data_IF_765095606535
#
_entry.id   IF_765095606535
#
_cell.length_a   1.000
_cell.length_b   1.000
_cell.length_c   1.000
_cell.angle_alpha   90.00
_cell.angle_beta   90.00
_cell.angle_gamma   90.00
#
_symmetry.space_group_name_H-M   'P 1'
#
loop_
_entity.id
_entity.type
_entity.pdbx_description
1 polymer ?
#
# COMPACT_ATOMS: atom_id res chain seq x y z
N UNK A 1 0.41 17.96 -9.85
CA UNK A 1 1.78 17.37 -8.96
C UNK A 1 2.33 16.62 -9.95
N UNK A 2 2.65 16.74 -10.90
CA UNK A 2 3.13 15.33 -12.32
C UNK A 2 3.64 16.00 -12.68
N UNK A 3 4.93 16.97 -12.00
CA UNK A 3 5.85 17.78 -13.41
C UNK A 3 7.69 17.69 -12.91
N UNK A 4 7.24 16.22 -12.23
CA UNK A 4 8.83 15.98 -11.79
C UNK A 4 9.02 14.10 -12.37
N UNK A 5 10.27 14.58 -12.92
CA UNK A 5 10.32 12.50 -13.82
C UNK A 5 10.66 11.36 -12.39
N UNK A 6 9.72 11.65 -11.42
CA UNK A 6 10.01 11.17 -10.55
C UNK A 6 9.32 9.03 -11.31
N UNK A 7 10.08 8.07 -11.01
CA UNK A 7 9.13 7.16 -11.48
C UNK A 7 8.33 6.40 -10.77
N UNK A 8 7.04 6.85 -10.96
CA UNK A 8 5.78 7.06 -9.97
C UNK A 8 5.46 5.63 -10.15
N UNK A 9 5.46 4.87 -11.42
CA UNK A 9 5.80 3.13 -11.24
C UNK A 9 6.51 2.69 -10.26
N UNK A 10 7.16 2.64 -10.49
CA UNK A 10 8.70 1.84 -9.04
C UNK A 10 7.62 2.49 -7.57
N UNK A 11 7.31 3.94 -7.48
CA UNK A 11 6.79 4.23 -6.23
C UNK A 11 5.37 3.50 -5.53
N UNK A 12 4.72 3.29 -6.39
CA UNK A 12 2.97 2.82 -6.22
C UNK A 12 3.47 1.30 -6.39
N UNK A 13 4.36 0.91 -6.64
CA UNK A 13 4.86 -0.90 -6.04
C UNK A 13 5.66 -0.82 -5.00
N UNK A 14 6.59 0.16 -4.86
CA UNK A 14 6.77 0.30 -3.39
C UNK A 14 6.06 0.38 -2.22
N UNK A 15 5.17 1.21 -2.47
CA UNK A 15 4.24 1.10 -1.52
C UNK A 15 3.17 0.38 -1.37
N UNK A 16 2.97 0.35 -2.43
CA UNK A 16 1.92 -1.48 -2.40
C UNK A 16 2.61 -2.65 -1.92
N UNK A 17 3.85 -3.00 -1.31
CA UNK A 17 4.69 -3.46 -1.06
C UNK A 17 4.68 -3.19 0.40
N UNK A 18 4.80 -2.40 0.99
CA UNK A 18 4.97 -1.53 2.25
C UNK A 18 4.03 -1.95 2.89
N UNK A 19 2.49 -1.55 2.48
CA UNK A 19 1.21 -1.77 2.92
C UNK A 19 1.17 -3.36 3.13
N UNK A 20 0.82 -4.35 2.02
CA UNK A 20 1.17 -5.74 2.17
C UNK A 20 1.85 -6.12 3.61
N UNK A 21 3.36 -5.17 3.83
CA UNK A 21 3.89 -5.64 4.86
C UNK A 21 3.05 -5.13 6.17
N UNK A 22 2.60 -4.05 6.52
CA UNK A 22 1.70 -3.61 6.87
C UNK A 22 0.80 -4.96 7.72
N UNK A 23 -0.12 -5.31 6.53
CA UNK A 23 -1.13 -6.57 6.47
C UNK A 23 -0.75 -7.70 7.26
N UNK A 24 -0.17 -8.00 6.43
CA UNK A 24 0.58 -9.74 6.23
C UNK A 24 1.61 -10.07 7.48
N UNK A 25 2.43 -9.22 7.21
CA UNK A 25 3.93 -9.15 8.09
C UNK A 25 3.58 -9.01 9.67
N UNK A 26 3.55 -7.44 9.60
CA UNK A 26 3.54 -7.24 10.61
C UNK A 26 1.85 -7.35 11.64
N UNK A 27 0.72 -7.67 10.88
CA UNK A 27 -0.88 -7.89 11.36
C UNK A 27 -1.14 -6.22 12.00
N UNK A 28 -0.59 -5.29 11.23
CA UNK A 28 -1.73 -4.08 11.49
C UNK A 28 -2.55 -3.38 10.60
N UNK A 29 -3.50 -2.55 10.88
CA UNK A 29 -4.20 -2.22 10.11
C UNK A 29 -4.06 -1.10 8.95
N UNK A 30 -2.68 -0.22 9.43
CA UNK A 30 -2.10 0.84 8.53
C UNK A 30 -2.64 2.11 9.01
N UNK A 31 -3.37 2.44 10.27
CA UNK A 31 -4.03 3.26 11.08
C UNK A 31 -3.64 4.61 10.73
N UNK A 32 -3.57 5.31 10.25
CA UNK A 32 -2.76 6.57 10.45
C UNK A 32 -1.34 6.77 9.98
N UNK A 33 -1.13 5.48 9.03
CA UNK A 33 0.62 5.84 9.23
C UNK A 33 0.57 6.82 7.75
N UNK A 34 2.29 7.43 7.57
CA UNK A 34 2.45 8.13 6.90
C UNK A 34 3.52 7.15 6.42
N UNK A 35 3.85 7.71 4.74
CA UNK A 35 5.29 6.82 3.64
C UNK A 35 5.78 8.12 3.43
N UNK A 36 7.43 8.30 3.50
CA UNK A 36 8.29 8.90 3.10
C UNK A 36 9.54 8.51 2.32
N UNK A 37 9.46 8.99 0.93
CA UNK A 37 11.03 8.68 0.43
C UNK A 37 12.17 9.30 0.57
N UNK A 38 13.19 8.42 1.22
CA UNK A 38 14.63 9.14 1.64
C UNK A 38 15.51 8.21 1.26
N UNK A 39 16.69 8.81 0.98
CA UNK A 39 17.73 8.64 0.46
C UNK A 39 18.56 7.71 1.02
N UNK A 40 18.75 6.60 0.44
CA UNK A 40 19.52 5.27 1.39
C UNK A 40 21.01 5.99 1.83
N UNK A 41 21.43 6.23 3.00
CA UNK A 41 22.51 6.83 3.06
C UNK A 41 23.56 5.89 3.51
N UNK A 42 23.21 4.49 3.67
CA UNK A 42 23.85 3.45 3.86
C UNK A 42 24.68 3.15 2.77
N UNK A 43 26.10 2.81 2.19
CA UNK A 43 26.67 2.07 1.18
C UNK A 43 26.54 0.82 1.62
N UNK A 44 26.10 -0.12 -0.02
CA UNK A 44 26.29 -1.62 -0.06
C UNK A 44 27.48 -2.10 1.07
N UNK A 45 28.81 -1.17 1.07
CA UNK A 45 29.56 -2.16 1.48
C UNK A 45 29.94 -1.97 2.81
N UNK A 46 28.73 -1.48 3.94
CA UNK A 46 28.41 -1.83 4.94
C UNK A 46 27.41 -2.55 5.76
N UNK A 47 27.09 -2.83 4.63
CA UNK A 47 25.58 -3.70 4.81
C UNK A 47 26.37 -5.09 4.64
N UNK A 48 27.11 -5.87 4.01
CA UNK A 48 27.59 -6.73 3.96
C UNK A 48 28.91 -7.27 5.89
N UNK A 49 28.78 -6.04 6.17
CA UNK A 49 29.90 -6.25 7.30
C UNK A 49 29.50 -6.54 8.75
N UNK A 50 27.91 -6.59 9.00
CA UNK A 50 27.26 -6.81 10.11
C UNK A 50 26.11 -7.93 10.00
N UNK A 51 26.60 -9.23 10.21
CA UNK A 51 25.63 -10.54 10.82
C UNK A 51 24.63 -10.19 11.29
N UNK A 52 23.41 -10.37 10.70
CA UNK A 52 22.19 -10.15 11.24
C UNK A 52 21.25 -8.94 10.87
N UNK A 53 21.68 -8.01 9.98
CA UNK A 53 21.30 -7.25 9.18
C UNK A 53 19.74 -7.56 8.28
N UNK A 54 18.12 -7.60 8.48
CA UNK A 54 17.54 -7.91 7.74
C UNK A 54 17.92 -6.73 6.09
N UNK A 55 17.54 -7.41 5.27
CA UNK A 55 17.90 -6.46 3.97
C UNK A 55 16.89 -5.40 4.09
N UNK A 56 17.25 -4.48 3.92
CA UNK A 56 16.57 -2.96 3.41
C UNK A 56 15.94 -2.98 2.44
N UNK A 57 14.98 -2.92 2.01
CA UNK A 57 14.30 -2.49 0.03
C UNK A 57 14.92 -1.35 0.33
N UNK A 58 15.95 -1.28 -1.02
CA UNK A 58 16.34 -0.31 -1.58
C UNK A 58 15.55 -0.24 -2.76
N UNK A 59 14.84 0.42 -3.20
CA UNK A 59 14.68 1.19 -4.64
C UNK A 59 15.27 2.13 -5.23
N UNK A 60 15.53 1.85 -6.91
CA UNK A 60 16.24 3.18 -7.58
C UNK A 60 15.16 3.70 -8.63
N UNK A 61 15.18 5.39 -8.19
CA UNK A 61 14.21 6.48 -9.31
C UNK A 61 15.67 7.25 -9.69
N UNK A 62 15.55 7.01 -11.11
CA UNK A 62 16.80 7.81 -11.75
C UNK A 62 18.35 8.45 -11.50
N UNK A 63 18.65 6.78 -10.94
CA UNK A 63 19.80 6.00 -10.34
C UNK A 63 20.28 6.44 -8.89
N UNK A 64 19.12 7.03 -8.55
CA UNK A 64 19.21 7.65 -7.04
C UNK A 64 19.08 6.05 -5.93
N UNK A 65 19.79 5.91 -5.13
CA UNK A 65 18.97 4.45 -4.26
C UNK A 65 18.14 4.97 -3.04
N UNK A 66 17.14 4.91 -3.09
CA UNK A 66 15.86 5.50 -2.27
C UNK A 66 15.59 4.18 -1.25
N UNK A 67 14.98 4.37 0.20
CA UNK A 67 14.32 3.76 1.05
C UNK A 67 13.24 4.38 1.10
N UNK A 68 12.11 3.45 1.79
CA UNK A 68 10.57 4.36 2.34
C UNK A 68 10.61 4.24 4.26
N UNK A 69 10.51 5.19 4.71
CA UNK A 69 9.85 4.99 5.80
C UNK A 69 8.55 5.29 6.20
N UNK A 70 8.29 4.55 6.92
CA UNK A 70 6.57 4.50 7.57
C UNK A 70 7.21 5.28 8.89
N UNK A 71 5.87 6.23 9.29
CA UNK A 71 5.96 7.22 10.08
C UNK A 71 4.82 7.20 10.49
N UNK A 72 4.51 7.79 12.08
CA UNK A 72 3.56 8.45 12.88
C UNK A 72 2.03 6.79 12.33
N UNK A 73 2.90 6.05 13.39
CA UNK A 73 2.40 4.52 13.31
C UNK A 73 1.60 4.31 15.22
N UNK A 74 1.59 5.46 15.53
CA UNK A 74 1.19 5.43 16.79
C UNK A 74 -0.93 5.13 16.91
N UNK A 75 -1.04 5.38 16.20
CA UNK A 75 -2.88 5.13 15.84
C UNK A 75 -2.62 3.54 15.45
N UNK A 76 -2.08 2.95 14.81
CA UNK A 76 -1.69 1.22 14.13
C UNK A 76 -2.61 0.52 15.13
N UNK A 77 -3.65 -0.70 14.68
CA UNK A 77 -4.22 -1.52 15.66
C UNK A 77 -3.93 -2.61 14.95
N UNK A 78 -4.09 -3.79 16.09
CA UNK A 78 -3.71 -5.54 15.35
C UNK A 78 -5.00 -5.61 14.61
N UNK A 79 -4.37 -6.24 13.48
CA UNK A 79 -5.21 -6.73 12.03
C UNK A 79 -5.48 -8.02 12.21
N UNK A 80 -6.48 -8.80 12.19
CA UNK A 80 -7.16 -10.32 12.50
C UNK A 80 -6.84 -10.73 11.02
N UNK A 81 -6.45 -12.38 10.73
CA UNK A 81 -6.17 -12.56 9.31
C UNK A 81 -7.38 -13.08 8.39
N UNK A 82 -8.96 -12.45 8.84
CA UNK A 82 -10.07 -12.49 8.46
C UNK A 82 -10.62 -11.30 7.81
N UNK A 83 -12.00 -11.43 7.84
CA UNK A 83 -13.05 -10.59 6.58
C UNK A 83 -13.15 -9.03 7.78
N UNK A 84 -13.42 -9.37 9.36
CA UNK A 84 -13.73 -8.21 10.72
C UNK A 84 -11.62 -7.41 10.26
N UNK A 85 -10.69 -8.12 10.25
CA UNK A 85 -9.68 -7.20 9.70
C UNK A 85 -9.10 -6.67 8.50
N UNK A 86 -9.62 -7.83 7.45
CA UNK A 86 -10.08 -7.44 6.13
C UNK A 86 -10.87 -5.56 5.86
N UNK A 87 -12.34 -5.53 6.62
CA UNK A 87 -13.08 -4.35 6.67
C UNK A 87 -11.81 -3.66 7.72
N UNK A 88 -11.75 -3.78 8.72
CA UNK A 88 -11.18 -3.04 9.29
C UNK A 88 -9.92 -1.88 8.41
N UNK A 89 -9.03 -2.76 8.13
CA UNK A 89 -7.82 -2.59 7.27
C UNK A 89 -8.30 -1.21 5.82
N UNK A 90 -9.39 -1.96 4.94
CA UNK A 90 -10.06 -0.87 3.99
C UNK A 90 -10.51 0.19 4.87
N UNK A 91 -11.08 0.34 6.11
CA UNK A 91 -11.32 1.78 6.61
C UNK A 91 -10.19 2.54 6.89
N UNK A 92 -9.57 1.69 7.52
CA UNK A 92 -7.82 2.66 7.53
C UNK A 92 -7.72 3.22 6.43
N UNK A 93 -7.38 2.83 5.35
CA UNK A 93 -7.12 3.42 3.98
C UNK A 93 -7.69 4.29 3.47
N UNK A 94 -8.81 4.04 3.64
CA UNK A 94 -9.95 5.55 3.08
C UNK A 94 -10.20 6.99 4.54
N UNK A 95 -9.46 6.43 5.58
CA UNK A 95 -9.66 7.23 6.54
C UNK A 95 -8.42 8.43 6.95
N UNK A 96 -6.82 7.50 6.82
CA UNK A 96 -5.82 8.05 6.01
C UNK A 96 -6.32 9.14 5.14
N UNK A 97 -5.06 10.37 5.47
CA UNK A 97 -4.71 11.03 3.84
C UNK A 97 -4.44 10.19 2.51
N UNK A 98 -4.79 10.95 1.76
CA UNK A 98 -4.24 10.57 0.31
C UNK A 98 -3.33 10.40 0.21
N UNK A 99 -2.45 9.59 0.10
CA UNK A 99 -0.96 8.89 -0.20
C UNK A 99 -0.83 7.85 -0.92
N UNK A 100 -1.63 7.09 -0.73
CA UNK A 100 -1.61 5.75 -1.72
C UNK A 100 -2.52 6.20 -2.99
N UNK A 101 -2.18 5.60 -4.06
CA UNK A 101 -2.85 5.45 -5.89
C UNK A 101 -4.39 5.01 -4.80
N UNK A 102 -5.73 5.65 -5.44
CA UNK A 102 -7.09 5.39 -4.85
C UNK A 102 -7.77 5.43 -6.30
N UNK A 103 -8.59 4.35 -6.24
CA UNK A 103 -9.79 3.94 -7.49
C UNK A 103 -10.76 5.05 -7.20
N UNK A 104 -11.10 5.69 -8.48
CA UNK A 104 -12.19 6.02 -8.87
C UNK A 104 -12.44 7.72 -8.07
N UNK A 105 -11.09 8.08 -7.88
CA UNK A 105 -11.14 9.50 -7.31
C UNK A 105 -12.17 10.52 -8.20
N UNK A 106 -13.11 11.66 -7.62
CA UNK A 106 -13.49 12.43 -8.31
C UNK A 106 -12.44 13.22 -9.10
N UNK A 107 -12.57 13.51 -10.53
CA UNK A 107 -11.84 13.75 -11.73
C UNK A 107 -10.27 13.17 -12.00
N UNK A 108 -10.37 11.86 -11.35
CA UNK A 108 -9.79 11.25 -11.86
C UNK A 108 -9.07 11.37 -13.37
N UNK A 109 -8.01 10.96 -13.44
CA UNK A 109 -7.03 10.79 -14.71
C UNK A 109 -6.94 9.97 -15.51
N UNK A 110 -6.62 9.21 -16.58
CA UNK A 110 -6.07 7.88 -17.00
C UNK A 110 -4.66 7.74 -16.04
N UNK A 111 -4.03 8.50 -15.92
CA UNK A 111 -3.04 8.02 -14.87
C UNK A 111 -3.17 7.64 -13.48
N UNK A 112 -3.86 8.06 -13.22
CA UNK A 112 -4.40 7.98 -11.71
C UNK A 112 -4.96 6.48 -11.67
N UNK A 113 -6.04 6.34 -12.62
CA UNK A 113 -6.48 4.79 -13.15
C UNK A 113 -5.60 3.91 -13.01
N UNK A 114 -4.11 4.60 -14.09
CA UNK A 114 -3.42 3.28 -14.24
C UNK A 114 -2.31 3.13 -12.65
N UNK A 115 -2.17 4.09 -12.72
CA UNK A 115 -1.28 4.45 -10.75
C UNK A 115 -1.97 3.16 -10.06
N UNK A 116 -3.38 2.82 -9.88
CA UNK A 116 -3.93 2.29 -9.08
C UNK A 116 -3.99 0.97 -9.64
N UNK A 117 -4.17 0.57 -11.01
CA UNK A 117 -3.75 -0.76 -11.34
C UNK A 117 -2.49 -1.46 -10.87
N UNK A 118 -1.40 -0.37 -11.35
CA UNK A 118 -0.04 -1.02 -10.64
C UNK A 118 0.11 -1.27 -9.11
N UNK A 119 -0.65 -0.23 -8.57
CA UNK A 119 -0.22 -0.46 -7.27
C UNK A 119 -1.47 -2.06 -6.58
N UNK A 120 -2.79 -2.02 -6.93
CA UNK A 120 -3.10 -3.48 -6.63
C UNK A 120 -2.68 -4.35 -7.52
N UNK A 121 -2.17 -4.63 -8.66
CA UNK A 121 -1.18 -5.79 -9.00
C UNK A 121 -0.13 -6.22 -8.19
N UNK A 122 0.38 -5.14 -7.99
CA UNK A 122 1.70 -5.20 -6.74
C UNK A 122 1.24 -6.19 -5.47
N UNK A 123 0.38 -5.17 -5.21
CA UNK A 123 -0.22 -5.14 -3.75
C UNK A 123 -0.70 -7.18 -3.59
N UNK A 124 -1.92 -7.36 -4.59
CA UNK A 124 -1.94 -8.37 -4.56
C UNK A 124 -1.12 -9.83 -4.33
N UNK A 125 0.03 -9.62 -5.59
CA UNK A 125 0.89 -10.22 -5.87
C UNK A 125 1.50 -10.64 -4.59
N UNK A 126 2.56 -9.61 -4.03
CA UNK A 126 2.89 -9.48 -2.87
C UNK A 126 2.08 -9.64 -1.78
N UNK A 127 1.44 -9.76 -1.16
CA UNK A 127 0.25 -10.37 -0.45
C UNK A 127 -0.11 -11.72 -0.27
N UNK A 128 -0.40 -12.21 -1.52
CA UNK A 128 -0.11 -13.81 -2.15
C UNK A 128 1.58 -14.57 -1.82
N UNK A 129 2.19 -13.80 -1.83
CA UNK A 129 3.54 -14.68 -1.54
C UNK A 129 3.77 -14.26 -0.16
N UNK A 130 3.67 -13.26 0.57
CA UNK A 130 3.33 -13.42 2.02
C UNK A 130 2.94 -14.15 3.24
N UNK A 131 1.55 -14.31 2.59
CA UNK A 131 0.67 -15.10 2.63
C UNK A 131 1.04 -16.55 3.04
N UNK A 132 1.59 -17.36 1.77
CA UNK A 132 1.85 -18.53 1.54
C UNK A 132 3.24 -18.71 2.14
N UNK A 133 4.33 -17.54 2.44
CA UNK A 133 5.35 -17.75 3.36
C UNK A 133 5.42 -18.03 4.47
N UNK A 134 4.00 -17.69 4.91
CA UNK A 134 4.27 -17.27 6.05
C UNK A 134 3.43 -18.87 7.07
N UNK A 135 3.12 -19.61 6.21
CA UNK A 135 2.11 -20.71 6.51
C UNK A 135 3.04 -22.16 6.31
N UNK A 136 3.08 -22.47 7.38
CA UNK A 136 4.38 -23.70 7.57
C UNK A 136 3.23 -25.07 6.96
N UNK A 137 2.54 -25.30 6.66
CA UNK A 137 1.79 -26.30 6.30
C UNK A 137 0.41 -26.28 4.83
N UNK A 138 -0.59 -27.01 5.96
CA UNK A 138 -1.69 -26.80 4.64
C UNK A 138 -2.36 -25.40 4.14
N UNK A 139 -1.75 -25.04 3.21
CA UNK A 139 -2.65 -23.68 2.85
C UNK A 139 -3.83 -23.25 2.79
N UNK A 140 -3.99 -22.22 3.76
CA UNK A 140 -5.72 -21.67 3.96
C UNK A 140 -6.50 -21.08 2.76
N UNK A 141 -6.87 -21.52 2.02
CA UNK A 141 -7.37 -20.99 0.80
C UNK A 141 -7.90 -19.99 0.49
N UNK A 142 -9.00 -20.10 1.47
CA UNK A 142 -9.69 -18.64 2.03
C UNK A 142 -8.84 -17.64 2.49
N UNK A 143 -7.64 -17.98 3.29
CA UNK A 143 -6.91 -16.54 3.30
C UNK A 143 -6.42 -15.95 2.31
N UNK A 144 -5.97 -16.45 1.31
CA UNK A 144 -5.73 -16.39 -0.17
C UNK A 144 -6.52 -15.25 -0.90
N UNK A 145 -8.01 -15.55 -0.64
CA UNK A 145 -8.83 -14.41 -1.27
C UNK A 145 -8.77 -13.28 -0.53
N UNK A 146 -8.14 -13.10 0.84
CA UNK A 146 -8.38 -12.11 2.13
C UNK A 146 -8.09 -10.50 1.08
N UNK A 147 -6.64 -10.66 0.42
CA UNK A 147 -6.26 -9.48 -0.22
C UNK A 147 -7.12 -9.01 -1.60
N UNK A 148 -7.99 -9.63 -2.25
CA UNK A 148 -8.37 -9.59 -3.65
C UNK A 148 -9.87 -8.87 -2.29
N UNK A 149 -10.66 -9.49 -0.98
CA UNK A 149 -11.77 -8.69 -0.74
C UNK A 149 -11.12 -7.33 -0.44
N UNK A 150 -10.24 -7.10 0.05
CA UNK A 150 -9.28 -5.55 0.63
C UNK A 150 -9.57 -5.09 -0.97
N UNK A 151 -8.94 -5.35 -2.26
CA UNK A 151 -9.23 -4.55 -2.96
C UNK A 151 -10.44 -4.96 -3.04
N UNK A 152 -11.64 -5.45 -2.99
CA UNK A 152 -13.21 -5.20 -3.52
C UNK A 152 -13.61 -3.75 -2.60
N UNK A 153 -13.39 -4.29 -1.32
CA UNK A 153 -14.21 -2.90 -0.45
C UNK A 153 -13.29 -1.50 -0.84
N UNK A 154 -12.28 -1.80 -1.06
CA UNK A 154 -11.15 -0.31 -1.93
C UNK A 154 -11.82 0.47 -2.80
N UNK A 155 -12.48 -0.89 -3.79
CA UNK A 155 -12.87 0.00 -5.21
C UNK A 155 -14.56 -0.15 -5.07
N UNK A 156 -15.28 -0.91 -3.83
CA UNK A 156 -16.12 -0.23 -3.84
C UNK A 156 -16.48 1.30 -3.25
N UNK A 157 -15.75 1.34 -2.15
CA UNK A 157 -16.21 2.59 -1.45
C UNK A 157 -15.61 3.92 -2.48
N UNK A 158 -14.45 3.86 -3.23
CA UNK A 158 -13.95 4.56 -3.94
C UNK A 158 -15.06 5.06 -5.17
N UNK A 159 -16.20 4.07 -5.32
CA UNK A 159 -16.99 4.41 -6.42
C UNK A 159 -18.21 5.05 -5.37
N UNK A 160 -18.47 4.66 -4.24
CA UNK A 160 -19.90 5.74 -3.79
C UNK A 160 -19.54 7.16 -3.33
N UNK A 161 -17.90 7.12 -2.97
CA UNK A 161 -17.26 8.70 -2.81
C UNK A 161 -16.85 9.45 -4.07
N UNK A 162 -16.80 8.52 -4.76
CA UNK A 162 -16.75 9.26 -6.24
C UNK A 162 -18.01 10.16 -6.86
N UNK A 163 -19.34 9.18 -6.97
CA UNK A 163 -20.46 9.54 -7.12
C UNK A 163 -21.00 10.84 -5.76
N UNK A 164 -20.67 10.33 -4.55
CA UNK A 164 -21.05 11.36 -3.87
C UNK A 164 -20.23 12.87 -4.04
N UNK A 165 -19.11 12.87 -4.61
CA UNK A 165 -18.35 14.34 -4.79
C UNK A 165 -19.05 14.36 -6.15
N UNK A 166 -19.50 13.60 -7.09
CA UNK A 166 -20.05 14.62 -8.04
C UNK A 166 -21.52 14.95 -7.97
N UNK A 167 -22.45 14.37 -7.03
CA UNK A 167 -23.29 15.29 -6.39
C UNK A 167 -23.28 16.30 -5.90
N UNK A 168 -22.06 16.53 -5.02
CA UNK A 168 -22.17 17.74 -4.30
C UNK A 168 -21.99 18.81 -5.20
N UNK A 169 -20.76 18.45 -6.66
CA UNK A 169 -20.34 19.21 -7.02
C UNK A 169 -21.58 20.06 -8.30
N UNK A 170 -22.72 18.90 -8.53
CA UNK A 170 -23.53 19.24 -9.41
C UNK A 170 -24.16 20.36 -8.74
N UNK A 171 -24.84 20.04 -7.50
CA UNK A 171 -25.38 20.81 -6.63
C UNK A 171 -25.07 22.23 -6.32
N UNK A 172 -23.79 22.77 -6.58
CA UNK A 172 -23.10 24.17 -6.50
C UNK A 172 -22.94 24.49 -4.91
N UNK A 173 -22.78 23.44 -4.32
CA UNK A 173 -21.68 23.65 -3.05
C UNK A 173 -20.51 24.01 -2.72
#
# INVERSE_FOLDING_TARGET
>A
MEEEGLDYVTIAKVLAEALAHCYWKAQVDANDVEFVLARSTISNAVQDRVEGHLPRPVFRIQGQELVIWMLDYDCVHTLSQDMEGITKAAHAFWRNDPYFPQPYAYGQTSHDSELWEIFKTNFLHVSRCMIIEKEEGIMDELKLELPQNWVTLIEAEGSVRAQKAECRYSEGV
#
